data_IF_554588060444
#
_entry.id   IF_554588060444
#
_cell.length_a   1.000
_cell.length_b   1.000
_cell.length_c   1.000
_cell.angle_alpha   90.00
_cell.angle_beta   90.00
_cell.angle_gamma   90.00
#
_symmetry.space_group_name_H-M   'P 1'
#
loop_
_entity.id
_entity.type
_entity.pdbx_description
1 polymer ?
#
# COMPACT_ATOMS: atom_id res chain seq x y z
N UNK A 1 -11.18 -2.22 9.65
CA UNK A 1 -9.71 -1.85 10.16
C UNK A 1 -9.73 -0.72 9.75
N UNK A 2 -8.75 0.06 9.73
CA UNK A 2 -8.41 1.56 9.63
C UNK A 2 -7.17 1.23 8.78
N UNK A 3 -6.92 2.11 7.31
CA UNK A 3 -5.70 1.98 6.97
C UNK A 3 -4.91 3.28 7.76
N UNK A 4 -3.87 2.55 8.01
CA UNK A 4 -2.87 3.95 8.60
C UNK A 4 -2.44 5.06 7.44
N UNK A 5 -1.42 5.94 8.27
CA UNK A 5 -0.77 7.13 7.93
C UNK A 5 -2.11 7.55 7.04
N UNK A 6 -3.47 8.72 7.49
CA UNK A 6 -4.31 9.48 7.09
C UNK A 6 -3.76 10.07 6.49
N UNK A 7 -2.48 10.80 6.96
CA UNK A 7 -1.84 12.40 6.21
C UNK A 7 -1.33 11.61 4.92
N UNK A 8 -1.06 10.60 4.41
CA UNK A 8 -0.12 10.29 3.43
C UNK A 8 -1.90 10.47 2.07
N UNK A 9 -3.14 10.68 2.33
CA UNK A 9 -3.83 11.05 1.70
C UNK A 9 -3.48 12.20 0.40
N UNK A 10 -3.52 13.05 1.12
CA UNK A 10 -3.07 14.22 0.48
C UNK A 10 -2.24 14.29 -0.74
N UNK A 11 -1.07 13.74 -0.12
CA UNK A 11 -0.14 13.56 -0.99
C UNK A 11 -0.08 12.95 -2.03
N UNK A 12 -0.65 11.80 -1.93
CA UNK A 12 -1.21 10.45 -3.27
C UNK A 12 -1.55 11.52 -4.00
N UNK A 13 -2.77 12.33 -3.36
CA UNK A 13 -3.75 12.63 -4.23
C UNK A 13 -2.78 13.90 -5.34
N UNK A 14 -2.23 14.64 -4.89
CA UNK A 14 -1.08 15.30 -5.20
C UNK A 14 -0.26 14.81 -6.72
N UNK A 15 0.42 13.62 -5.97
CA UNK A 15 1.20 13.01 -6.56
C UNK A 15 0.52 12.32 -7.92
N UNK A 16 -0.70 11.99 -7.79
CA UNK A 16 -1.61 10.82 -8.94
C UNK A 16 -1.82 12.06 -9.61
N UNK A 17 -2.30 13.23 -9.65
CA UNK A 17 -3.05 14.25 -10.25
C UNK A 17 -1.85 15.05 -11.17
N UNK A 18 -0.41 15.00 -10.53
CA UNK A 18 1.00 15.11 -11.19
C UNK A 18 0.70 14.33 -12.69
N UNK A 19 1.05 12.81 -12.32
CA UNK A 19 0.81 12.05 -13.14
C UNK A 19 0.03 12.23 -14.25
N UNK A 20 -1.17 11.93 -14.04
CA UNK A 20 -2.35 11.95 -14.76
C UNK A 20 -2.83 13.63 -15.38
N UNK A 21 -1.43 14.81 -15.03
CA UNK A 21 -1.75 15.86 -15.66
C UNK A 21 -2.62 16.57 -15.94
N UNK A 22 -3.40 16.63 -14.75
CA UNK A 22 -4.70 17.47 -14.17
C UNK A 22 -4.48 18.28 -12.69
N UNK A 23 -5.16 19.00 -12.56
CA UNK A 23 -5.46 19.95 -11.42
C UNK A 23 -6.04 19.34 -10.21
N UNK A 24 -5.27 18.93 -9.14
CA UNK A 24 -5.73 17.89 -8.29
C UNK A 24 -7.44 18.52 -7.78
N UNK A 25 -7.67 19.76 -7.91
CA UNK A 25 -8.67 20.40 -7.73
C UNK A 25 -9.90 19.92 -9.05
N UNK A 26 -9.57 20.01 -10.16
CA UNK A 26 -10.09 19.34 -11.09
C UNK A 26 -11.18 17.94 -10.86
N UNK A 27 -10.54 17.31 -9.51
CA UNK A 27 -10.86 16.10 -9.56
C UNK A 27 -12.27 15.88 -9.31
N UNK A 28 -13.24 15.20 -9.72
CA UNK A 28 -14.31 14.19 -9.14
C UNK A 28 -14.49 14.48 -7.82
N UNK A 29 -15.74 14.12 -7.37
CA UNK A 29 -15.73 13.58 -5.92
C UNK A 29 -15.40 12.17 -5.37
N UNK A 30 -16.05 11.13 -7.09
CA UNK A 30 -15.67 10.08 -7.16
C UNK A 30 -13.88 9.51 -7.20
N UNK A 31 -13.19 10.61 -7.60
CA UNK A 31 -11.50 10.22 -7.26
C UNK A 31 -11.35 10.09 -5.35
N UNK A 32 -12.13 10.93 -4.63
CA UNK A 32 -11.87 10.31 -3.38
C UNK A 32 -12.00 8.96 -2.89
N UNK A 33 -13.52 8.21 -3.62
CA UNK A 33 -13.49 7.20 -3.63
C UNK A 33 -12.72 6.35 -4.13
N UNK A 34 -12.26 6.42 -5.31
CA UNK A 34 -11.39 5.83 -5.76
C UNK A 34 -10.17 5.89 -5.20
N UNK A 35 -9.58 6.23 -4.73
CA UNK A 35 -8.49 6.41 -3.66
C UNK A 35 -8.55 6.03 -2.14
N UNK A 36 -9.81 6.04 -1.95
CA UNK A 36 -9.82 5.40 -0.29
C UNK A 36 -9.90 3.76 -0.97
N UNK A 37 -10.46 3.54 -1.94
CA UNK A 37 -10.40 1.92 -2.40
C UNK A 37 -9.23 1.42 -2.15
N UNK A 38 -8.42 2.23 -3.02
CA UNK A 38 -7.25 2.07 -3.95
C UNK A 38 -6.08 2.26 -2.18
N UNK A 39 -5.63 2.27 -1.35
CA UNK A 39 -5.54 2.64 0.18
C UNK A 39 -6.16 1.55 0.58
N UNK A 40 -7.12 1.25 0.65
CA UNK A 40 -7.41 -0.34 1.45
C UNK A 40 -7.22 -1.17 1.04
N UNK A 41 -7.04 -1.62 -0.77
CA UNK A 41 -6.66 -2.31 -1.29
C UNK A 41 -4.95 -2.62 -1.09
N UNK A 42 -4.62 -1.31 -1.32
CA UNK A 42 -3.08 -1.45 -0.92
C UNK A 42 -2.48 -2.35 0.44
N UNK A 43 -3.18 -1.75 1.45
CA UNK A 43 -3.14 -2.29 2.91
C UNK A 43 -3.37 -3.75 3.29
N UNK A 44 -4.30 -4.05 2.48
CA UNK A 44 -4.84 -5.23 2.23
C UNK A 44 -4.06 -6.42 1.59
N UNK A 45 -3.16 -5.69 0.67
CA UNK A 45 -2.08 -6.97 -0.16
C UNK A 45 -0.79 -6.78 0.65
N UNK A 46 -0.50 -5.84 1.86
CA UNK A 46 0.38 -5.35 2.43
C UNK A 46 0.44 -6.73 3.82
N UNK A 47 -0.92 -6.65 4.47
CA UNK A 47 -1.74 -7.44 5.51
C UNK A 47 -1.13 -9.01 4.85
N UNK A 48 -1.86 -9.22 3.52
CA UNK A 48 -2.18 -10.63 3.10
C UNK A 48 -1.13 -10.81 3.20
N UNK A 49 -0.16 -10.77 2.48
CA UNK A 49 1.31 -11.19 2.00
C UNK A 49 2.26 -11.26 3.53
N UNK A 50 2.36 -10.45 4.02
CA UNK A 50 2.78 -10.58 5.43
C UNK A 50 2.78 -11.25 6.38
N UNK A 51 0.92 -11.27 6.72
CA UNK A 51 0.57 -12.13 7.98
C UNK A 51 0.93 -13.80 6.90
N UNK A 52 0.77 -14.16 5.54
CA UNK A 52 0.87 -15.39 5.48
C UNK A 52 2.36 -16.01 5.84
N UNK A 53 3.59 -14.76 5.85
CA UNK A 53 4.65 -15.01 6.31
C UNK A 53 4.96 -15.06 7.75
N UNK A 54 3.71 -14.88 8.59
CA UNK A 54 3.32 -15.04 9.86
C UNK A 54 3.92 -13.98 10.75
N UNK A 55 3.62 -12.45 9.85
CA UNK A 55 3.99 -11.36 10.44
C UNK A 55 2.78 -11.36 11.35
N UNK A 56 2.78 -10.30 13.06
CA UNK A 56 1.67 -10.58 13.62
C UNK A 56 1.31 -9.01 12.67
N UNK A 57 -0.08 -8.37 13.14
CA UNK A 57 -0.65 -6.92 12.79
C UNK A 57 0.41 -5.82 13.76
N UNK A 58 0.29 -6.16 14.56
CA UNK A 58 1.70 -4.84 15.63
C UNK A 58 3.05 -4.65 15.01
N UNK A 59 3.05 -5.72 14.48
CA UNK A 59 4.69 -5.66 14.00
C UNK A 59 4.68 -5.47 12.40
N UNK A 60 3.61 -5.15 11.78
CA UNK A 60 3.08 -4.37 10.55
C UNK A 60 3.27 -3.03 10.85
N UNK A 61 2.22 -2.82 11.51
CA UNK A 61 2.23 -1.56 11.89
C UNK A 61 2.96 -0.47 12.09
N UNK A 62 4.01 -1.22 12.73
CA UNK A 62 5.13 -0.90 13.31
C UNK A 62 6.36 -0.57 12.44
N UNK A 63 6.63 -1.61 11.14
CA UNK A 63 7.52 -1.86 10.25
C UNK A 63 7.71 -0.99 9.77
N UNK A 64 9.07 0.10 9.80
CA UNK A 64 9.62 1.12 9.60
C UNK A 64 9.18 1.57 8.09
N UNK A 65 9.21 0.66 7.02
CA UNK A 65 9.08 0.82 5.38
C UNK A 65 7.88 0.72 4.84
N UNK A 66 6.59 0.67 5.83
CA UNK A 66 5.41 0.16 5.58
C UNK A 66 4.31 1.67 5.51
N UNK A 67 5.12 2.54 5.62
CA UNK A 67 4.33 3.95 4.56
C UNK A 67 4.73 4.27 3.62
N UNK A 68 6.00 3.78 3.02
CA UNK A 68 6.18 3.74 1.71
C UNK A 68 5.64 2.56 0.81
N UNK A 69 5.75 1.59 1.87
CA UNK A 69 5.20 0.44 0.25
C UNK A 69 3.74 0.77 0.23
N UNK A 70 3.05 1.34 1.72
CA UNK A 70 1.24 1.70 1.48
C UNK A 70 1.44 2.66 -0.18
N UNK A 71 2.34 3.64 0.36
CA UNK A 71 2.22 4.65 -0.64
C UNK A 71 2.27 4.36 -2.03
N UNK A 72 3.28 3.47 -2.25
CA UNK A 72 3.32 3.19 -3.81
C UNK A 72 2.48 2.44 -4.49
N UNK A 73 1.98 1.71 -3.12
CA UNK A 73 0.91 0.00 -3.46
C UNK A 73 -0.78 1.02 -4.12
N UNK A 74 -0.43 2.08 -2.83
CA UNK A 74 -2.02 3.17 -3.31
C UNK A 74 -1.82 3.90 -4.23
N UNK A 75 -0.75 4.35 -4.91
CA UNK A 75 -0.14 4.87 -6.24
C UNK A 75 -0.67 4.03 -7.69
N UNK A 76 -0.04 2.56 -7.43
CA UNK A 76 -0.40 1.18 -8.26
C UNK A 76 -1.82 1.21 -8.71
N UNK A 77 -2.39 1.04 -7.53
CA UNK A 77 -3.75 0.83 -7.79
C UNK A 77 -4.67 1.99 -8.21
N UNK A 78 -4.33 3.57 -7.46
CA UNK A 78 -5.12 4.23 -8.42
C UNK A 78 -4.93 4.71 -9.87
N UNK A 79 -3.44 4.65 -10.16
CA UNK A 79 -3.05 4.67 -11.27
C UNK A 79 -3.62 3.35 -12.59
N UNK A 80 -3.64 2.42 -12.22
CA UNK A 80 -4.46 1.03 -12.63
C UNK A 80 -6.04 1.71 -12.84
N UNK A 81 -6.58 1.92 -12.34
CA UNK A 81 -8.08 2.21 -12.23
C UNK A 81 -8.40 3.34 -12.91
N UNK A 82 -7.31 4.21 -13.14
CA UNK A 82 -7.06 5.16 -14.10
C UNK A 82 -6.76 5.01 -15.28
N UNK A 83 -5.96 3.78 -15.50
CA UNK A 83 -5.79 3.35 -16.77
C UNK A 83 -7.15 3.17 -17.72
N UNK A 84 -8.22 3.06 -17.34
CA UNK A 84 -9.41 2.71 -18.03
C UNK A 84 -9.85 3.80 -18.86
N UNK A 85 -9.08 4.87 -18.46
CA UNK A 85 -9.98 5.63 -19.06
C UNK A 85 -8.87 7.63 -19.46
N UNK A 86 -7.66 6.74 -18.86
CA UNK A 86 -6.81 8.00 -19.47
C UNK A 86 -5.28 7.04 -19.95
N UNK A 87 -4.31 7.48 -20.52
CA UNK A 87 -3.00 6.82 -20.83
C UNK A 87 -1.84 6.81 -19.50
N UNK A 88 -1.67 5.61 -19.16
CA UNK A 88 -0.94 5.38 -18.28
C UNK A 88 0.05 5.12 -18.09
N UNK A 89 1.25 5.23 -18.39
CA UNK A 89 3.04 4.45 -19.02
C UNK A 89 2.69 3.02 -18.20
N UNK A 90 2.97 2.22 -18.85
CA UNK A 90 3.27 0.69 -18.12
C UNK A 90 4.23 0.36 -17.38
N UNK A 91 5.67 1.06 -18.06
CA UNK A 91 6.71 1.37 -16.83
C UNK A 91 6.42 2.03 -15.41
N UNK A 92 5.94 2.88 -15.65
CA UNK A 92 5.21 3.43 -14.34
C UNK A 92 4.33 2.79 -13.33
N UNK A 93 3.50 1.78 -13.65
CA UNK A 93 2.96 1.01 -13.13
C UNK A 93 4.19 -0.05 -13.02
N UNK A 94 4.35 -0.73 -13.44
CA UNK A 94 5.58 -2.03 -12.83
C UNK A 94 6.92 -1.30 -12.03
N UNK A 95 7.43 -0.27 -11.85
CA UNK A 95 7.58 0.51 -11.05
C UNK A 95 7.18 0.94 -9.11
N UNK A 96 5.75 0.98 -9.72
CA UNK A 96 5.23 1.09 -8.44
C UNK A 96 4.70 -0.46 -8.24
N UNK A 97 4.32 -1.19 -8.41
CA UNK A 97 4.03 -2.53 -8.21
C UNK A 97 5.17 -2.99 -7.46
N UNK A 98 5.34 -3.03 -6.28
CA UNK A 98 5.98 -3.50 -5.30
C UNK A 98 5.60 -4.54 -4.56
N UNK A 99 4.25 -5.37 -5.47
CA UNK A 99 3.47 -6.70 -4.41
C UNK A 99 4.27 -7.73 -4.32
N UNK A 100 5.92 -7.86 -5.37
CA UNK A 100 6.19 -9.02 -4.95
C UNK A 100 7.83 -8.78 -4.21
N UNK A 101 7.97 -7.88 -3.77
CA UNK A 101 8.94 -7.37 -2.72
C UNK A 101 8.38 -7.78 -1.32
N UNK A 102 7.04 -8.06 -0.94
CA UNK A 102 6.22 -8.26 0.24
C UNK A 102 6.62 -9.41 0.40
N UNK A 103 6.75 -10.41 -0.48
CA UNK A 103 7.41 -11.77 -0.18
C UNK A 103 8.32 -12.06 0.25
N UNK A 104 9.36 -11.10 -0.09
CA UNK A 104 10.62 -11.40 0.39
C UNK A 104 11.84 -10.19 1.37
N UNK A 105 10.93 -9.44 1.48
CA UNK A 105 10.93 -7.66 2.46
C UNK A 105 11.20 -8.57 3.90
N UNK A 106 12.50 -7.98 4.73
CA UNK A 106 12.31 -8.48 5.92
C UNK A 106 11.61 -6.97 6.23
N UNK A 107 11.14 -7.15 7.51
CA UNK A 107 10.43 -6.45 8.24
C UNK A 107 11.46 -5.72 9.17
N UNK A 108 11.78 -4.36 9.54
CA UNK A 108 12.35 -3.57 10.65
C UNK A 108 11.82 -2.53 11.29
N UNK A 109 11.78 -2.45 12.50
CA UNK A 109 11.22 -1.66 13.97
C UNK A 109 12.18 -0.87 14.56
N UNK A 110 12.60 0.24 14.25
CA UNK A 110 13.37 1.30 14.89
C UNK A 110 14.56 0.79 14.58
N UNK A 111 14.70 0.27 12.87
CA UNK A 111 16.21 -0.19 12.10
C UNK A 111 16.79 -1.61 12.49
N UNK A 112 15.83 -2.22 13.56
CA UNK A 112 16.43 -3.92 14.05
C UNK A 112 15.12 -4.41 13.42
N UNK A 113 15.95 -5.64 12.49
CA UNK A 113 15.43 -6.59 11.84
C UNK A 113 14.21 -7.35 12.81
N UNK A 114 12.98 -8.23 12.23
CA UNK A 114 12.33 -8.63 13.40
C UNK A 114 11.66 -9.87 12.45
N UNK A 115 11.78 -10.32 13.36
CA UNK A 115 10.96 -11.89 12.90
C UNK A 115 9.88 -12.05 12.75
N UNK A 116 8.95 -13.48 12.07
CA UNK A 116 7.90 -13.59 12.06
C UNK A 116 7.21 -13.92 13.66
N UNK A 117 5.88 -13.82 13.96
CA UNK A 117 5.45 -13.85 15.05
C UNK A 117 5.43 -15.37 15.19
N UNK A 118 6.14 -16.18 16.59
CA UNK A 118 6.33 -17.74 16.20
C UNK A 118 4.34 -18.24 16.11
N UNK A 119 4.23 -19.30 15.23
CA UNK A 119 3.23 -19.74 14.86
C UNK A 119 2.67 -20.23 16.24
N UNK A 120 1.50 -19.46 17.07
CA UNK A 120 0.49 -20.33 17.66
C UNK A 120 0.50 -21.50 17.33
N UNK A 121 0.92 -22.54 17.99
CA UNK A 121 0.77 -24.03 17.84
C UNK A 121 0.11 -24.07 18.42
N UNK A 122 -1.76 -24.39 18.47
CA UNK A 122 -2.52 -24.81 19.47
C UNK A 122 -2.32 -26.33 19.31
N UNK A 123 -1.54 -26.50 20.16
CA UNK A 123 -1.50 -28.06 20.82
C UNK A 123 -2.33 -28.72 21.44
N UNK A 124 -3.88 -28.85 20.94
CA UNK A 124 -4.63 -29.92 21.57
C UNK A 124 -5.98 -28.87 22.56
N UNK A 125 -7.01 -28.76 22.09
CA UNK A 125 -8.45 -29.08 22.96
C UNK A 125 -9.09 -29.83 22.32
#
# INVERSE_FOLDING_TARGET
MSVPFPQQRDQIRQIAAMVLRRDPADWPQSWDIILDHARQTAWQNILTCLTQRGYALHQIERWDSCAEFLRDLTLFWVLTIAAAFTQVSESLLRRLDRRQELDTTRITINGQPVAPAEPVIRMGQ
#
